data_IF_778678369840
#
_entry.id   IF_778678369840
#
_cell.length_a   1.000
_cell.length_b   1.000
_cell.length_c   1.000
_cell.angle_alpha   90.00
_cell.angle_beta   90.00
_cell.angle_gamma   90.00
#
_symmetry.space_group_name_H-M   'P 1'
#
loop_
_entity.id
_entity.type
_entity.pdbx_description
1 polymer ?
#
# COMPACT_ATOMS: atom_id res chain seq x y z
N UNK A 1 -0.06 5.53 -3.40
CA UNK A 1 1.14 4.73 -2.69
C UNK A 1 1.10 5.61 -1.27
N UNK A 2 1.29 6.93 -1.12
CA UNK A 2 1.37 8.03 -0.20
C UNK A 2 0.24 7.75 0.89
N UNK A 3 -1.25 8.26 0.27
CA UNK A 3 -2.44 7.22 0.97
C UNK A 3 -2.15 6.11 1.41
N UNK A 4 -1.81 5.18 1.43
CA UNK A 4 -1.63 3.65 1.93
C UNK A 4 -0.85 3.57 2.91
N UNK A 5 0.33 4.04 2.58
CA UNK A 5 0.94 4.45 3.73
C UNK A 5 0.49 5.10 4.81
N UNK A 6 0.29 6.24 4.69
CA UNK A 6 -0.44 7.47 5.70
C UNK A 6 -1.38 6.57 6.49
N UNK A 7 -2.27 5.62 5.70
CA UNK A 7 -3.17 4.89 6.73
C UNK A 7 -3.01 3.58 7.72
N UNK A 8 -1.68 3.01 6.39
CA UNK A 8 -0.91 1.99 7.37
C UNK A 8 0.09 2.39 8.65
N UNK A 9 0.40 3.72 8.95
CA UNK A 9 0.64 4.84 9.50
C UNK A 9 -0.14 4.70 11.13
N UNK A 10 -1.18 5.54 10.11
CA UNK A 10 -2.36 5.31 11.48
C UNK A 10 -3.00 3.79 12.17
N UNK A 11 -2.52 3.30 11.45
CA UNK A 11 -2.75 1.66 12.05
C UNK A 11 -1.44 1.31 13.55
N UNK A 12 -0.32 1.81 12.46
CA UNK A 12 0.77 1.53 13.76
C UNK A 12 0.72 2.37 15.23
N UNK A 13 0.05 3.36 15.10
CA UNK A 13 0.14 4.68 15.83
C UNK A 13 -1.23 4.92 16.84
N UNK A 14 -1.71 3.63 16.37
CA UNK A 14 -3.03 3.60 17.00
C UNK A 14 -3.07 3.68 18.74
N UNK A 15 -1.79 3.07 19.10
CA UNK A 15 -2.08 3.48 20.47
C UNK A 15 -1.41 4.46 20.94
N UNK A 16 -0.82 5.27 20.40
CA UNK A 16 -0.10 6.57 20.83
C UNK A 16 -1.57 7.42 20.47
N UNK A 17 -2.22 7.54 19.05
CA UNK A 17 -3.54 8.39 18.78
C UNK A 17 -4.46 7.95 19.54
N UNK A 18 -4.94 6.72 20.51
CA UNK A 18 -6.06 6.26 21.56
C UNK A 18 -5.76 7.18 22.45
N UNK A 19 -4.96 7.64 23.07
CA UNK A 19 -4.07 7.97 24.05
C UNK A 19 -4.30 9.45 24.07
N UNK A 20 -3.58 10.09 23.00
CA UNK A 20 -4.24 12.07 22.77
C UNK A 20 -5.76 11.97 22.37
N UNK A 21 -6.51 11.20 22.50
CA UNK A 21 -7.86 11.49 21.65
C UNK A 21 -8.03 11.54 19.79
N UNK A 22 -7.47 11.18 18.84
CA UNK A 22 -6.97 11.10 17.37
C UNK A 22 -8.45 10.15 17.14
N UNK A 23 -8.96 10.64 16.39
CA UNK A 23 -10.11 9.94 15.67
C UNK A 23 -9.16 9.56 14.04
N UNK A 24 -8.31 8.45 14.71
CA UNK A 24 -8.05 7.76 12.99
C UNK A 24 -8.76 6.98 12.21
N UNK A 25 -8.56 7.00 10.88
CA UNK A 25 -9.65 6.03 9.81
C UNK A 25 -9.68 4.30 11.08
N UNK A 26 -8.29 3.82 11.67
CA UNK A 26 -8.91 2.42 12.31
C UNK A 26 -9.30 2.47 13.31
N UNK A 27 -9.34 3.79 14.30
CA UNK A 27 -9.73 4.17 15.64
C UNK A 27 -11.13 3.88 15.18
N UNK A 28 -11.61 4.50 14.29
CA UNK A 28 -13.31 4.97 14.01
C UNK A 28 -13.84 3.49 13.31
N UNK A 29 -13.14 2.90 12.46
CA UNK A 29 -13.80 1.80 11.66
C UNK A 29 -13.60 0.28 12.29
N UNK A 30 -12.36 0.33 12.92
CA UNK A 30 -11.74 -0.88 13.25
C UNK A 30 -10.75 -1.38 12.28
N UNK A 31 -9.45 -2.39 12.42
CA UNK A 31 -8.72 -2.97 11.52
C UNK A 31 -9.55 -3.68 10.59
N UNK A 32 -10.56 -4.17 10.69
CA UNK A 32 -11.32 -5.22 9.42
C UNK A 32 -11.57 -4.26 8.22
N UNK A 33 -12.39 -3.12 8.59
CA UNK A 33 -12.74 -1.94 7.72
C UNK A 33 -11.78 -1.46 6.99
N UNK A 34 -10.49 -1.02 7.89
CA UNK A 34 -9.49 -0.16 7.20
C UNK A 34 -8.93 -1.01 6.28
N UNK A 35 -8.80 -2.54 6.53
CA UNK A 35 -7.84 -3.17 6.05
C UNK A 35 -9.07 -3.49 4.61
N UNK A 36 -10.27 -3.44 4.32
CA UNK A 36 -11.06 -3.46 3.26
C UNK A 36 -10.88 -2.33 2.96
N UNK A 37 -10.92 -1.03 3.02
CA UNK A 37 -10.66 0.32 2.29
C UNK A 37 -9.51 0.11 1.91
N UNK A 38 -8.07 -0.66 2.53
CA UNK A 38 -6.92 -0.44 1.75
C UNK A 38 -6.80 -1.33 0.72
N UNK A 39 -7.47 -2.20 0.62
CA UNK A 39 -7.80 -3.41 -0.28
C UNK A 39 -7.97 -2.80 -1.87
N UNK A 40 -9.59 -1.66 -1.42
CA UNK A 40 -10.16 -1.11 -2.61
C UNK A 40 -9.21 -0.09 -3.43
N UNK A 41 -8.35 0.83 -2.15
CA UNK A 41 -7.46 1.88 -2.95
C UNK A 41 -6.13 0.87 -3.39
N UNK A 42 -5.33 0.04 -3.63
CA UNK A 42 -4.47 -0.73 -4.01
C UNK A 42 -4.96 -1.35 -5.03
N UNK A 43 -6.59 -2.30 -5.23
CA UNK A 43 -6.89 -2.41 -6.31
C UNK A 43 -7.27 -1.31 -7.65
N UNK A 44 -7.80 -0.52 -7.10
CA UNK A 44 -8.13 0.63 -8.25
C UNK A 44 -6.35 1.55 -8.26
N UNK A 45 -5.27 1.62 -7.78
CA UNK A 45 -4.09 1.86 -7.87
C UNK A 45 -3.48 0.95 -8.84
N UNK A 46 -3.74 -0.77 -8.97
CA UNK A 46 -3.45 -1.60 -9.95
C UNK A 46 -4.17 -1.16 -11.45
N UNK A 47 -5.28 -1.14 -11.18
CA UNK A 47 -6.02 -0.70 -12.37
C UNK A 47 -5.68 0.42 -13.05
N UNK A 48 -5.74 1.51 -12.44
CA UNK A 48 -5.25 2.56 -13.02
C UNK A 48 -3.63 2.86 -13.75
N UNK A 49 -2.54 1.99 -13.43
CA UNK A 49 -1.71 1.82 -13.91
C UNK A 49 -1.89 0.97 -15.27
N UNK A 50 -2.46 -0.72 -14.96
CA UNK A 50 -2.85 -1.66 -15.91
C UNK A 50 -3.49 -0.75 -17.28
N UNK A 51 -4.15 0.10 -16.93
CA UNK A 51 -4.80 1.39 -18.01
C UNK A 51 -3.89 2.27 -18.38
N UNK A 52 -3.22 3.27 -18.09
CA UNK A 52 -1.88 3.77 -18.38
C UNK A 52 -1.33 3.19 -19.53
N UNK A 53 -0.26 2.09 -18.92
CA UNK A 53 0.34 1.23 -19.62
C UNK A 53 0.31 0.36 -21.39
N UNK A 54 -1.45 0.01 -20.88
CA UNK A 54 -2.00 -0.01 -22.06
C UNK A 54 -2.14 0.80 -22.71
N UNK A 55 -2.42 2.24 -22.41
CA UNK A 55 -2.70 3.52 -22.93
C UNK A 55 -0.89 4.16 -23.42
N UNK A 56 -0.54 3.94 -23.01
CA UNK A 56 0.62 4.93 -23.67
C UNK A 56 1.72 4.18 -24.26
N UNK A 57 1.93 2.70 -24.33
CA UNK A 57 2.86 1.89 -24.39
C UNK A 57 2.45 0.71 -24.92
N UNK A 58 2.49 0.38 -26.80
CA UNK A 58 1.92 -0.33 -27.64
C UNK A 58 2.42 -1.80 -27.26
N UNK A 59 3.35 -2.05 -26.44
CA UNK A 59 3.80 -3.05 -25.71
C UNK A 59 3.89 -3.14 -24.31
N UNK A 60 3.13 -4.08 -23.83
CA UNK A 60 3.26 -4.04 -21.72
C UNK A 60 4.86 -4.59 -21.81
N UNK A 61 5.80 -3.99 -20.92
CA UNK A 61 6.88 -4.24 -20.91
C UNK A 61 6.63 -5.03 -19.60
N UNK A 62 5.74 -6.31 -19.95
CA UNK A 62 5.35 -7.41 -18.58
C UNK A 62 6.34 -7.47 -17.30
N UNK A 63 7.67 -7.30 -17.90
CA UNK A 63 8.22 -7.15 -16.86
C UNK A 63 8.30 -6.52 -15.81
N UNK A 64 7.92 -4.73 -16.11
CA UNK A 64 7.65 -3.72 -15.50
C UNK A 64 6.36 -4.14 -14.44
N UNK A 65 5.31 -4.34 -14.85
CA UNK A 65 4.16 -4.98 -14.42
C UNK A 65 4.33 -5.96 -13.50
N UNK A 66 5.09 -6.84 -14.06
CA UNK A 66 5.50 -8.24 -13.47
C UNK A 66 6.02 -7.78 -11.60
N UNK A 67 6.75 -6.87 -11.98
CA UNK A 67 7.70 -6.46 -11.24
C UNK A 67 7.20 -5.37 -10.31
N UNK A 68 6.71 -4.79 -10.35
CA UNK A 68 5.73 -3.65 -9.52
C UNK A 68 4.84 -4.40 -8.67
N UNK A 69 3.97 -5.34 -9.48
CA UNK A 69 2.71 -6.21 -8.77
C UNK A 69 3.25 -6.89 -7.75
N UNK A 70 4.04 -8.08 -8.30
CA UNK A 70 4.49 -8.77 -7.04
C UNK A 70 5.20 -8.41 -5.58
N UNK A 71 5.46 -7.18 -5.48
CA UNK A 71 5.71 -6.80 -4.29
C UNK A 71 4.29 -6.50 -3.51
N UNK A 72 3.83 -5.78 -4.51
CA UNK A 72 2.00 -5.02 -3.95
C UNK A 72 1.37 -6.00 -3.60
N UNK A 73 1.39 -7.32 -4.60
CA UNK A 73 0.58 -8.37 -3.84
C UNK A 73 1.30 -9.35 -2.84
N UNK A 74 2.62 -8.79 -2.53
CA UNK A 74 2.95 -9.70 -1.67
C UNK A 74 2.66 -9.15 -0.16
N UNK A 75 2.60 -7.56 -0.05
CA UNK A 75 2.17 -6.69 0.66
C UNK A 75 1.12 -6.74 1.02
N UNK A 76 0.14 -6.97 0.32
CA UNK A 76 -2.01 -7.19 0.87
C UNK A 76 -1.83 -8.76 1.42
N UNK A 77 -0.76 -9.38 1.00
CA UNK A 77 -0.75 -10.60 1.65
C UNK A 77 -0.62 -10.93 2.99
N UNK A 78 0.40 -10.27 3.19
CA UNK A 78 1.18 -10.09 4.43
C UNK A 78 0.21 -8.57 5.31
N UNK A 79 0.20 -7.64 4.65
CA UNK A 79 -1.14 -6.92 5.32
C UNK A 79 -2.95 -7.59 5.96
N UNK A 80 -3.17 -8.59 5.29
CA UNK A 80 -4.01 -9.42 5.92
C UNK A 80 -3.69 -10.65 6.97
N UNK A 81 -2.55 -10.56 7.05
CA UNK A 81 -2.13 -11.77 8.69
C UNK A 81 -1.53 -10.54 9.47
N UNK A 82 -1.40 -9.22 9.07
CA UNK A 82 -0.93 -8.49 9.94
C UNK A 82 -2.29 -8.10 10.91
N UNK A 83 -1.81 -8.80 11.98
CA UNK A 83 -3.00 -8.24 13.73
C UNK A 83 -2.05 -7.50 14.42
N UNK A 84 -0.61 -7.43 14.45
CA UNK A 84 0.02 -6.75 15.57
C UNK A 84 0.74 -5.44 15.03
N UNK A 85 1.18 -4.28 15.72
CA UNK A 85 1.40 -3.00 15.75
C UNK A 85 2.78 -3.23 14.76
N UNK A 86 3.77 -4.31 15.30
CA UNK A 86 5.01 -4.54 14.54
C UNK A 86 4.91 -5.24 12.76
N UNK A 87 3.83 -5.50 13.29
CA UNK A 87 3.47 -5.82 11.48
C UNK A 87 3.43 -4.56 10.67
N UNK A 88 2.75 -3.53 11.19
CA UNK A 88 2.06 -2.62 10.73
C UNK A 88 3.17 -1.41 10.60
N UNK A 89 4.61 -1.70 11.52
CA UNK A 89 5.57 -0.87 11.35
C UNK A 89 6.37 -1.44 10.13
N UNK A 90 6.63 -3.08 9.67
CA UNK A 90 7.09 -3.17 8.89
C UNK A 90 6.29 -3.15 7.60
N UNK A 91 5.27 -3.08 7.51
CA UNK A 91 4.37 -2.80 6.48
C UNK A 91 4.82 -1.27 5.32
N UNK A 92 4.74 -0.24 6.97
CA UNK A 92 5.02 1.01 6.73
C UNK A 92 6.70 1.56 6.02
N UNK A 93 7.44 0.21 6.74
CA UNK A 93 9.08 0.66 6.08
C UNK A 93 9.21 0.04 4.74
N UNK A 94 8.28 -1.54 4.43
CA UNK A 94 8.10 -1.81 3.14
C UNK A 94 7.64 -0.99 2.24
N UNK A 95 6.05 -0.60 2.46
CA UNK A 95 5.87 0.84 1.39
C UNK A 95 6.80 1.58 0.88
N UNK A 96 7.83 2.10 1.90
CA UNK A 96 9.03 3.04 1.09
C UNK A 96 9.67 2.38 0.20
N UNK A 97 10.25 1.19 0.52
CA UNK A 97 10.50 0.29 -0.75
C UNK A 97 10.07 0.34 -1.83
N UNK A 98 8.64 -0.18 -1.67
CA UNK A 98 8.06 -0.20 -2.83
C UNK A 98 8.23 1.25 -3.87
N UNK A 99 8.09 2.33 -2.78
CA UNK A 99 7.95 3.87 -3.53
C UNK A 99 9.24 3.87 -4.15
N UNK A 100 10.31 3.17 -3.63
CA UNK A 100 11.59 4.00 -3.79
C UNK A 100 12.05 2.93 -5.10
N UNK A 101 11.56 1.65 -5.10
CA UNK A 101 11.75 0.57 -6.51
C UNK A 101 11.02 0.91 -7.67
N UNK A 102 9.31 1.87 -7.34
CA UNK A 102 8.56 2.13 -8.69
C UNK A 102 9.03 3.49 -9.22
N UNK A 103 10.16 4.41 -7.83
CA UNK A 103 10.85 5.73 -8.77
C UNK A 103 12.09 5.52 -9.72
N UNK A 104 13.24 4.44 -9.11
CA UNK A 104 14.44 3.94 -9.54
C UNK A 104 13.55 3.30 -10.41
N UNK A 105 12.50 2.67 -11.37
CA UNK A 105 11.95 1.83 -12.40
C UNK A 105 11.60 2.98 -13.30
N UNK A 106 11.25 4.11 -12.61
CA UNK A 106 10.81 5.73 -13.91
C UNK A 106 12.56 6.18 -14.14
N UNK A 107 13.32 6.00 -13.29
CA UNK A 107 14.47 6.79 -14.12
C UNK A 107 15.72 6.09 -14.38
N UNK A 108 15.25 4.51 -15.01
CA UNK A 108 15.84 3.72 -15.55
C UNK A 108 15.31 3.60 -16.51
N UNK A 109 14.16 4.20 -17.17
CA UNK A 109 13.20 3.86 -18.31
C UNK A 109 13.85 5.07 -19.16
#
# INVERSE_FOLDING_TARGET
MTLVREIIKDMEDLKGDSTFGCKTLPIIWGFRKTKQFLYVVIFIFCMTVLILDLLFTALPSVYFVLFLFAPLLWMVMRLYRADTIKEFEWLSTFCKVIMLLGILSMSLL
#
